data_IF_488783473263
#
_entry.id   IF_488783473263
#
_cell.length_a   1.000
_cell.length_b   1.000
_cell.length_c   1.000
_cell.angle_alpha   90.00
_cell.angle_beta   90.00
_cell.angle_gamma   90.00
#
_symmetry.space_group_name_H-M   'P 1'
#
loop_
_entity.id
_entity.type
_entity.pdbx_description
1 polymer ?
#
# COMPACT_ATOMS: atom_id res chain seq x y z
N UNK A 1 -37.79 22.50 8.54
CA UNK A 1 -38.62 21.26 9.60
C UNK A 1 -37.54 20.19 10.36
N UNK A 2 -36.31 20.04 10.40
CA UNK A 2 -34.88 19.83 11.13
C UNK A 2 -35.35 19.98 12.80
N UNK A 3 -35.98 20.75 13.29
CA UNK A 3 -35.85 21.32 14.62
C UNK A 3 -37.17 21.18 15.11
N UNK A 4 -38.05 20.91 14.54
CA UNK A 4 -39.20 20.08 15.20
C UNK A 4 -39.13 18.42 15.38
N UNK A 5 -38.57 17.80 14.53
CA UNK A 5 -38.33 16.75 14.91
C UNK A 5 -36.86 16.36 16.27
N UNK A 6 -36.06 17.18 15.83
CA UNK A 6 -34.82 17.55 16.97
C UNK A 6 -35.44 17.11 18.44
N UNK A 7 -36.56 18.70 18.83
CA UNK A 7 -37.30 18.72 19.78
C UNK A 7 -38.17 17.40 20.30
N UNK A 8 -38.67 16.60 19.10
CA UNK A 8 -39.42 15.60 20.06
C UNK A 8 -38.70 14.46 20.40
N UNK A 9 -37.76 14.49 19.73
CA UNK A 9 -36.43 13.47 20.10
C UNK A 9 -35.69 14.21 21.67
N UNK A 10 -35.54 15.02 21.67
CA UNK A 10 -35.27 15.19 22.67
C UNK A 10 -35.90 15.70 24.12
N UNK A 11 -37.16 15.71 23.69
CA UNK A 11 -38.21 15.79 25.06
C UNK A 11 -38.98 14.35 25.45
N UNK A 12 -38.77 13.34 24.42
CA UNK A 12 -39.59 12.15 24.49
C UNK A 12 -39.05 11.30 25.61
N UNK A 13 -37.09 11.49 25.99
CA UNK A 13 -36.93 10.59 27.23
C UNK A 13 -37.52 11.20 28.32
N UNK A 14 -38.04 12.56 28.59
CA UNK A 14 -38.70 13.52 30.23
C UNK A 14 -40.10 12.37 30.01
N UNK A 15 -40.90 12.19 29.30
CA UNK A 15 -42.14 11.34 28.58
C UNK A 15 -42.01 9.89 29.48
N UNK A 16 -41.17 9.10 29.75
CA UNK A 16 -40.41 7.51 29.81
C UNK A 16 -40.52 7.41 31.03
N UNK A 17 -40.58 6.29 31.70
CA UNK A 17 -40.21 6.26 33.01
C UNK A 17 -38.67 5.69 32.93
N UNK A 18 -37.89 6.30 34.38
CA UNK A 18 -36.49 6.40 33.96
C UNK A 18 -35.73 5.07 33.81
N UNK A 19 -36.57 3.81 34.60
CA UNK A 19 -36.12 2.35 34.70
C UNK A 19 -36.78 2.14 32.65
N UNK A 20 -37.16 2.22 31.67
CA UNK A 20 -37.28 1.73 30.30
C UNK A 20 -36.25 2.69 30.02
N UNK A 21 -35.95 4.44 30.35
CA UNK A 21 -34.63 4.78 29.39
C UNK A 21 -32.89 4.36 29.76
N UNK A 22 -33.29 3.58 31.54
CA UNK A 22 -32.06 2.91 31.34
C UNK A 22 -32.02 1.83 30.65
N UNK A 23 -33.35 0.76 31.10
CA UNK A 23 -32.88 -0.25 29.86
C UNK A 23 -32.64 0.15 28.19
N UNK A 24 -33.27 0.97 27.48
CA UNK A 24 -33.16 1.37 25.97
C UNK A 24 -31.56 2.04 25.56
N UNK A 25 -30.93 2.51 26.93
CA UNK A 25 -30.25 3.21 26.64
C UNK A 25 -29.08 1.99 26.72
N UNK A 26 -29.01 1.40 27.84
CA UNK A 26 -28.27 0.18 27.88
C UNK A 26 -27.83 -1.39 26.80
N UNK A 27 -28.94 -1.16 26.45
CA UNK A 27 -29.34 -1.44 24.85
C UNK A 27 -28.69 -1.17 23.54
N UNK A 28 -28.66 0.27 23.78
CA UNK A 28 -28.50 0.16 22.50
C UNK A 28 -26.91 1.11 22.60
N UNK A 29 -26.37 1.24 23.64
CA UNK A 29 -24.71 1.26 24.58
C UNK A 29 -24.07 -0.50 23.44
N UNK A 30 -24.82 -1.13 23.90
CA UNK A 30 -24.72 -2.76 23.11
C UNK A 30 -24.25 -3.19 22.31
N UNK A 31 -25.22 -2.42 21.45
CA UNK A 31 -25.98 -2.36 19.72
C UNK A 31 -24.65 -1.54 18.98
N UNK A 32 -24.08 -0.39 19.67
CA UNK A 32 -23.20 0.73 19.49
C UNK A 32 -21.84 0.12 19.42
N UNK A 33 -21.67 -0.37 20.59
CA UNK A 33 -20.70 -1.42 20.85
C UNK A 33 -20.42 -2.25 20.19
N UNK A 34 -21.21 -3.19 19.50
CA UNK A 34 -20.74 -4.64 18.47
C UNK A 34 -20.89 -3.91 17.33
N UNK A 35 -21.07 -2.83 17.31
CA UNK A 35 -21.71 -2.61 15.42
C UNK A 35 -19.96 -1.70 15.35
N UNK A 36 -19.79 -0.90 16.35
CA UNK A 36 -18.17 -0.73 16.14
C UNK A 36 -17.22 -1.52 16.27
N UNK A 37 -17.22 -3.07 16.97
CA UNK A 37 -16.28 -3.64 17.08
C UNK A 37 -16.27 -4.76 15.83
N UNK A 38 -17.80 -4.70 15.17
CA UNK A 38 -18.05 -5.08 13.75
C UNK A 38 -17.35 -4.99 12.49
N UNK A 39 -17.70 -3.55 12.81
CA UNK A 39 -16.74 -2.47 11.62
C UNK A 39 -15.75 -2.07 11.41
N UNK A 40 -15.01 -2.31 12.99
CA UNK A 40 -13.63 -2.71 13.01
C UNK A 40 -12.89 -3.31 12.24
N UNK A 41 -13.94 -5.11 12.94
CA UNK A 41 -13.10 -6.31 12.26
C UNK A 41 -13.21 -6.04 10.53
N UNK A 42 -14.32 -5.83 10.29
CA UNK A 42 -14.53 -5.45 9.22
C UNK A 42 -13.63 -4.89 7.99
N UNK A 43 -13.44 -3.82 8.83
CA UNK A 43 -12.09 -2.68 7.84
C UNK A 43 -10.68 -3.37 7.89
N UNK A 44 -10.30 -3.65 9.05
CA UNK A 44 -8.90 -4.32 9.45
C UNK A 44 -8.99 -5.51 8.75
N UNK A 45 -9.82 -6.21 8.70
CA UNK A 45 -10.07 -7.63 7.55
C UNK A 45 -9.81 -7.37 6.20
N UNK A 46 -10.22 -5.98 5.66
CA UNK A 46 -10.18 -5.17 4.32
C UNK A 46 -9.19 -5.00 4.09
N UNK A 47 -8.17 -4.25 4.95
CA UNK A 47 -7.40 -3.24 5.04
C UNK A 47 -5.97 -4.64 5.11
N UNK A 48 -5.91 -5.87 5.51
CA UNK A 48 -5.27 -6.58 5.81
C UNK A 48 -5.04 -7.19 4.36
N UNK A 49 -6.44 -7.86 3.91
CA UNK A 49 -6.44 -8.81 2.43
C UNK A 49 -5.84 -7.55 1.64
N UNK A 50 -5.85 -6.46 0.87
CA UNK A 50 -5.25 -5.40 0.28
C UNK A 50 -3.68 -5.21 0.89
N UNK A 51 -3.51 -5.26 1.38
CA UNK A 51 -2.02 -5.44 1.82
C UNK A 51 -1.27 -6.54 1.74
N UNK A 52 -1.81 -7.20 1.89
CA UNK A 52 -0.90 -8.81 1.32
C UNK A 52 -0.94 -8.94 -0.07
N UNK A 53 -2.24 -8.53 -1.01
CA UNK A 53 -1.80 -8.85 -1.81
C UNK A 53 -1.50 -7.66 -2.97
N UNK A 54 -1.18 -6.90 -2.18
CA UNK A 54 -0.35 -5.66 -3.14
C UNK A 54 1.12 -6.23 -2.86
N UNK A 55 1.68 -6.62 -1.13
CA UNK A 55 2.66 -7.14 -1.01
C UNK A 55 3.13 -7.94 -2.13
N UNK A 56 2.57 -9.14 -2.14
CA UNK A 56 2.48 -10.48 -3.09
C UNK A 56 2.96 -9.90 -4.38
N UNK A 57 1.90 -8.91 -4.84
CA UNK A 57 2.26 -8.88 -6.32
C UNK A 57 3.65 -7.87 -6.63
N UNK A 58 4.02 -6.68 -5.76
CA UNK A 58 5.22 -6.08 -5.44
C UNK A 58 6.43 -7.60 -5.15
N UNK A 59 6.13 -8.44 -4.25
CA UNK A 59 7.05 -9.56 -4.23
C UNK A 59 7.39 -10.33 -6.06
N UNK A 60 6.33 -10.16 -6.31
CA UNK A 60 6.41 -11.03 -7.76
C UNK A 60 7.15 -10.09 -8.66
N UNK A 61 6.75 -8.98 -9.04
CA UNK A 61 7.34 -8.11 -10.00
C UNK A 61 8.83 -7.91 -9.73
N UNK A 62 9.72 -7.56 -8.02
CA UNK A 62 10.79 -7.20 -7.31
C UNK A 62 11.83 -8.46 -8.20
N UNK A 63 10.88 -9.76 -7.45
CA UNK A 63 11.90 -11.39 -7.79
C UNK A 63 12.02 -11.15 -9.78
N UNK A 64 11.56 -10.92 -10.35
CA UNK A 64 11.25 -10.67 -12.04
C UNK A 64 12.65 -9.79 -12.09
N UNK A 65 12.97 -8.53 -11.24
CA UNK A 65 13.57 -7.27 -11.83
C UNK A 65 14.84 -7.64 -11.04
N UNK A 66 14.93 -8.50 -9.72
CA UNK A 66 16.02 -9.30 -9.20
C UNK A 66 17.06 -10.76 -10.33
N UNK A 67 16.21 -11.20 -10.71
CA UNK A 67 16.51 -12.03 -11.76
C UNK A 67 17.19 -11.59 -12.74
N UNK A 68 16.23 -10.69 -13.32
CA UNK A 68 16.73 -10.17 -14.90
C UNK A 68 18.56 -9.07 -14.36
N UNK A 69 18.59 -8.39 -13.38
CA UNK A 69 19.57 -7.87 -12.77
C UNK A 69 20.69 -8.93 -12.61
N UNK A 70 20.46 -9.91 -12.11
CA UNK A 70 21.41 -10.67 -11.53
C UNK A 70 21.81 -11.94 -13.21
N UNK A 71 20.86 -12.09 -13.78
CA UNK A 71 21.49 -12.29 -15.74
C UNK A 71 22.20 -11.30 -16.32
N UNK A 72 22.70 -10.24 -16.05
CA UNK A 72 23.26 -9.28 -16.73
C UNK A 72 24.85 -9.73 -16.73
N UNK A 73 25.28 -9.69 -17.97
CA UNK A 73 26.45 -9.90 -18.18
C UNK A 73 27.69 -8.60 -17.24
N UNK A 74 28.40 -9.71 -16.86
CA UNK A 74 29.14 -8.60 -15.75
C UNK A 74 28.77 -8.20 -14.53
N UNK A 75 27.36 -8.99 -13.94
CA UNK A 75 26.96 -8.66 -12.86
C UNK A 75 27.62 -9.06 -11.67
N UNK A 76 27.78 -8.26 -10.63
CA UNK A 76 28.50 -8.31 -9.01
C UNK A 76 27.32 -8.42 -8.41
N UNK A 77 27.34 -8.96 -7.08
CA UNK A 77 26.24 -8.92 -5.91
C UNK A 77 26.53 -7.93 -5.20
N UNK A 78 28.17 -7.17 -5.42
CA UNK A 78 28.31 -6.09 -4.22
C UNK A 78 28.14 -4.66 -5.13
N UNK A 79 27.53 -5.04 -6.71
CA UNK A 79 27.11 -3.67 -7.46
C UNK A 79 26.17 -2.77 -6.50
N UNK A 80 25.93 -1.42 -6.79
CA UNK A 80 25.13 -0.51 -6.04
C UNK A 80 23.88 -0.79 -7.43
N UNK A 81 23.11 -0.17 -6.87
CA UNK A 81 21.76 -0.14 -7.48
C UNK A 81 21.61 1.32 -7.73
N UNK A 82 21.08 1.84 -9.21
CA UNK A 82 20.45 3.36 -9.25
C UNK A 82 18.83 3.06 -10.04
N UNK A 83 18.45 3.70 -9.37
CA UNK A 83 16.64 3.32 -9.83
C UNK A 83 16.55 5.12 -10.54
N UNK A 84 16.25 5.43 -11.52
CA UNK A 84 15.38 6.00 -12.48
C UNK A 84 14.08 6.27 -12.53
N UNK A 85 13.50 7.64 -13.04
CA UNK A 85 12.00 7.36 -13.30
C UNK A 85 11.11 7.68 -12.04
N UNK A 86 9.78 8.14 -12.05
CA UNK A 86 9.09 7.91 -11.30
C UNK A 86 9.29 6.51 -10.39
N UNK A 87 8.43 6.64 -9.44
CA UNK A 87 8.43 5.17 -8.28
C UNK A 87 8.30 4.27 -9.01
N UNK A 88 7.99 3.13 -8.69
CA UNK A 88 7.71 2.39 -9.49
C UNK A 88 6.40 2.02 -8.95
N UNK A 89 5.59 2.47 -9.67
CA UNK A 89 4.37 1.51 -9.04
C UNK A 89 3.36 0.67 -10.22
N UNK A 90 3.38 -0.53 -9.45
CA UNK A 90 2.74 -1.61 -9.95
C UNK A 90 1.09 -1.73 -9.51
N UNK A 91 0.49 -1.23 -10.37
CA UNK A 91 -1.22 -0.78 -10.31
C UNK A 91 -1.79 -2.50 -9.37
N UNK A 92 -2.01 -2.90 -8.63
CA UNK A 92 -2.79 -4.19 -7.77
C UNK A 92 -3.54 -4.27 -8.68
N UNK A 93 -4.22 -5.81 -8.83
CA UNK A 93 -5.72 -5.85 -9.21
C UNK A 93 -6.58 -5.45 -8.22
N UNK A 94 -6.56 -5.74 -7.32
CA UNK A 94 -7.07 -5.37 -6.15
C UNK A 94 -7.73 -3.35 -5.85
N UNK A 95 -6.50 -2.66 -6.71
CA UNK A 95 -6.83 -1.31 -6.92
C UNK A 95 -8.30 -1.09 -8.07
N UNK A 96 -8.15 -2.23 -8.96
CA UNK A 96 -9.77 -2.09 -9.48
C UNK A 96 -10.95 -1.93 -9.13
N UNK A 97 -10.96 -2.54 -7.78
CA UNK A 97 -12.60 -3.04 -7.21
C UNK A 97 -12.13 -1.48 -5.86
N UNK A 98 -13.14 -0.58 -6.55
CA UNK A 98 -13.49 0.69 -6.21
C UNK A 98 -13.91 0.47 -4.42
N UNK A 99 -14.13 -0.26 -3.95
CA UNK A 99 -14.36 -1.07 -2.79
C UNK A 99 -13.25 -1.32 -1.76
N UNK A 100 -12.18 -1.38 -2.30
CA UNK A 100 -10.63 -1.65 -1.39
C UNK A 100 -9.85 0.16 -2.17
N UNK A 101 -10.02 0.62 -3.09
CA UNK A 101 -9.68 2.07 -3.42
C UNK A 101 -9.08 3.20 -2.23
N UNK A 102 -10.06 2.90 -1.20
CA UNK A 102 -10.02 4.13 0.07
C UNK A 102 -9.13 3.25 1.58
N UNK A 103 -9.24 1.84 0.92
CA UNK A 103 -8.62 1.08 2.78
C UNK A 103 -7.02 0.71 2.36
N UNK A 104 -6.15 0.93 0.83
CA UNK A 104 -5.12 1.06 0.90
C UNK A 104 -4.23 1.80 0.18
N UNK A 105 -3.83 2.39 0.18
CA UNK A 105 -2.87 3.34 -1.06
C UNK A 105 -1.69 2.76 -0.84
N UNK A 106 -1.26 2.28 -2.11
CA UNK A 106 0.14 1.61 -2.48
C UNK A 106 1.20 2.74 -2.40
N UNK A 107 0.82 3.79 -2.82
CA UNK A 107 1.92 5.18 -2.18
C UNK A 107 2.89 4.95 -1.60
N UNK A 108 2.28 4.61 0.04
CA UNK A 108 2.93 4.70 1.02
C UNK A 108 4.00 3.28 1.41
N UNK A 109 3.25 2.27 0.58
CA UNK A 109 4.22 1.03 0.55
C UNK A 109 5.93 1.08 -0.24
N UNK A 110 5.55 1.36 -1.57
CA UNK A 110 6.42 1.84 -2.34
C UNK A 110 7.09 3.16 -2.51
N UNK A 111 6.99 4.00 -2.00
CA UNK A 111 8.12 5.48 -1.66
C UNK A 111 8.71 5.63 -0.44
N UNK A 112 8.28 5.31 0.80
CA UNK A 112 8.83 5.00 1.79
C UNK A 112 9.92 4.19 2.20
N UNK A 113 9.68 2.82 1.66
CA UNK A 113 10.06 1.73 2.23
C UNK A 113 11.23 0.89 1.28
N UNK A 114 11.08 1.33 0.04
CA UNK A 114 11.68 0.21 -0.97
C UNK A 114 12.92 -0.37 -0.57
N UNK A 115 13.90 0.17 -0.15
CA UNK A 115 15.27 -0.25 0.35
C UNK A 115 14.96 -1.32 1.66
N UNK A 116 13.76 -1.04 2.02
CA UNK A 116 13.71 -2.06 3.37
C UNK A 116 12.68 -3.16 3.19
N UNK A 117 11.82 -2.57 2.02
CA UNK A 117 10.97 -4.09 1.39
C UNK A 117 12.00 -4.83 0.90
N UNK A 118 12.45 -4.53 -0.07
CA UNK A 118 13.59 -5.25 -0.54
C UNK A 118 14.21 -6.25 -0.01
N UNK A 119 15.49 -5.57 1.56
CA UNK A 119 15.76 -6.07 2.20
C UNK A 119 15.02 -7.38 3.12
N UNK A 120 14.00 -7.16 3.53
CA UNK A 120 13.41 -7.86 4.57
C UNK A 120 12.16 -8.56 3.70
N UNK A 121 11.83 -8.28 2.81
CA UNK A 121 10.53 -9.81 2.36
C UNK A 121 11.46 -10.26 1.18
N UNK A 122 12.64 -9.73 0.18
CA UNK A 122 13.43 -10.60 -1.00
C UNK A 122 14.95 -11.04 -0.15
N UNK A 123 15.60 -10.36 0.76
CA UNK A 123 16.85 -10.69 1.46
C UNK A 123 17.71 -9.88 0.04
N UNK A 124 17.26 -9.01 -0.54
CA UNK A 124 18.03 -8.47 -1.62
C UNK A 124 18.19 -6.97 -0.79
N UNK A 125 19.66 -6.69 -0.23
CA UNK A 125 20.41 -6.31 -0.10
C UNK A 125 21.50 -5.64 -0.41
N UNK A 126 20.98 -3.98 -1.20
CA UNK A 126 21.87 -3.38 -2.14
C UNK A 126 22.08 -2.34 -1.58
N UNK A 127 23.03 -1.24 -1.84
CA UNK A 127 23.49 0.32 -1.84
C UNK A 127 22.73 0.76 -2.99
N UNK A 128 22.08 2.02 -2.32
CA UNK A 128 21.02 2.68 -3.05
C UNK A 128 21.84 3.98 -3.76
N UNK A 129 22.53 4.14 -5.31
CA UNK A 129 23.22 5.56 -5.70
C UNK A 129 22.36 6.22 -6.66
N UNK A 130 22.84 7.32 -6.57
CA UNK A 130 22.69 8.58 -7.59
C UNK A 130 22.94 7.99 -9.60
N UNK A 131 22.43 8.35 -10.34
CA UNK A 131 22.29 8.15 -11.15
C UNK A 131 24.25 8.31 -11.67
N UNK A 132 24.54 7.24 -12.73
CA UNK A 132 25.82 7.61 -13.36
C UNK A 132 25.63 9.14 -14.40
N UNK A 133 27.45 9.42 -14.52
CA UNK A 133 27.60 10.21 -15.53
C UNK A 133 27.12 10.31 -16.66
N UNK A 134 27.37 8.68 -17.15
CA UNK A 134 27.67 8.34 -18.63
C UNK A 134 26.15 7.50 -18.76
N UNK A 135 25.37 7.80 -18.43
CA UNK A 135 23.79 7.54 -18.29
C UNK A 135 23.66 7.92 -19.52
N UNK A 136 22.71 7.02 -20.67
CA UNK A 136 22.36 7.12 -21.67
C UNK A 136 21.44 8.28 -21.96
N UNK A 137 21.01 8.98 -22.55
CA UNK A 137 19.53 10.09 -22.76
C UNK A 137 17.97 9.35 -22.87
N UNK A 138 18.42 8.22 -23.62
CA UNK A 138 17.41 7.30 -24.36
C UNK A 138 17.19 6.02 -23.95
N UNK A 139 17.41 5.89 -22.28
CA UNK A 139 17.15 4.68 -22.06
C UNK A 139 16.00 3.84 -21.73
N UNK A 140 15.54 2.48 -22.18
CA UNK A 140 14.03 2.07 -22.18
C UNK A 140 13.42 1.98 -20.84
N UNK A 141 11.94 1.94 -20.71
CA UNK A 141 11.58 1.95 -19.65
C UNK A 141 10.88 0.65 -18.93
N UNK A 142 11.35 0.06 -17.99
CA UNK A 142 10.97 -0.82 -17.52
C UNK A 142 9.51 -1.40 -17.86
N UNK A 143 9.00 -2.55 -18.47
CA UNK A 143 9.62 -3.71 -18.74
C UNK A 143 10.19 -4.28 -20.36
N UNK A 144 10.63 -3.21 -20.61
CA UNK A 144 11.39 -3.50 -21.94
C UNK A 144 12.71 -3.76 -21.94
N UNK A 145 13.02 -4.17 -23.44
CA UNK A 145 14.37 -4.90 -23.01
C UNK A 145 15.43 -3.71 -23.06
N UNK A 146 16.44 -4.40 -22.22
CA UNK A 146 17.68 -3.59 -21.64
C UNK A 146 16.99 -1.56 -21.29
N UNK A 147 15.69 -1.65 -20.46
CA UNK A 147 15.94 -1.16 -19.55
C UNK A 147 16.51 -1.34 -18.03
N UNK A 148 17.27 -2.35 -17.71
CA UNK A 148 18.17 -2.64 -16.96
C UNK A 148 19.38 -2.69 -17.30
N UNK A 149 20.66 -2.59 -17.11
CA UNK A 149 21.81 -2.19 -17.21
C UNK A 149 22.67 -1.93 -16.77
N UNK A 150 24.24 -2.38 -16.83
CA UNK A 150 25.31 -1.92 -16.09
C UNK A 150 26.21 -0.94 -16.77
N UNK A 151 26.29 0.21 -15.97
CA UNK A 151 26.81 1.46 -16.25
C UNK A 151 27.78 1.91 -15.11
N UNK A 152 29.04 1.96 -15.64
CA UNK A 152 30.36 2.06 -14.57
C UNK A 152 30.46 1.12 -12.99
N UNK A 153 29.50 0.01 -13.41
CA UNK A 153 30.25 -0.96 -12.15
C UNK A 153 28.55 -0.35 -11.87
N UNK A 154 27.43 0.06 -11.60
CA UNK A 154 26.35 0.66 -11.39
C UNK A 154 25.25 -0.24 -11.95
N UNK A 155 24.43 -1.34 -11.37
CA UNK A 155 23.34 -1.23 -12.07
C UNK A 155 22.16 -0.20 -12.54
N UNK A 156 21.79 -0.26 -13.37
CA UNK A 156 20.64 1.07 -13.51
C UNK A 156 19.53 0.34 -13.90
N UNK A 157 18.57 1.06 -13.40
CA UNK A 157 17.02 0.12 -13.29
C UNK A 157 15.78 1.78 -14.13
N UNK A 158 15.52 1.93 -15.40
CA UNK A 158 14.93 2.85 -15.24
C UNK A 158 13.33 2.58 -15.55
N UNK A 159 12.46 3.05 -14.74
CA UNK A 159 10.68 2.83 -14.71
C UNK A 159 10.51 4.21 -15.51
N UNK A 160 8.91 4.28 -15.57
CA UNK A 160 8.13 5.62 -15.84
C UNK A 160 8.59 6.80 -15.00
#
# INVERSE_FOLDING_TARGET
>A
MLYGTVVIFLFLPMFLPQQAIRLFTKHMAYVTLSGMIFLWGWYNNGVYMASHHVIEQNIAVWNRIITEVESLDGYRSQMPVCIIGENPYFPSVIESYDEFHHLVSLHYVTNWSLPHFLKNYLGWEKTFTSAPSSLPDNLPIYPDSRSIIIIDDIVVIHFK
#
